data_IF_299349880596
#
_entry.id   IF_299349880596
#
_cell.length_a   1.000
_cell.length_b   1.000
_cell.length_c   1.000
_cell.angle_alpha   90.00
_cell.angle_beta   90.00
_cell.angle_gamma   90.00
#
_symmetry.space_group_name_H-M   'P 1'
#
loop_
_entity.id
_entity.type
_entity.pdbx_description
1 polymer ?
#
# COMPACT_ATOMS: atom_id res chain seq x y z
N UNK A 1 -4.87 -5.67 20.29
CA UNK A 1 -4.08 -4.48 20.91
C UNK A 1 -5.01 -3.01 20.91
N UNK A 2 -4.23 -2.18 22.22
CA UNK A 2 -4.77 -0.81 22.63
C UNK A 2 -4.16 0.41 21.65
N UNK A 3 -4.78 1.64 21.23
CA UNK A 3 -4.52 2.92 20.55
C UNK A 3 -3.34 3.74 20.60
N UNK A 4 -3.27 3.55 22.60
CA UNK A 4 -1.49 3.95 22.69
C UNK A 4 -0.85 3.33 22.30
N UNK A 5 -0.56 2.10 22.24
CA UNK A 5 0.78 1.18 21.92
C UNK A 5 0.71 1.30 20.09
N UNK A 6 -0.49 1.36 19.86
CA UNK A 6 -0.66 1.23 18.18
C UNK A 6 0.19 2.60 17.85
N UNK A 7 -0.28 4.04 18.08
CA UNK A 7 0.49 4.90 18.05
C UNK A 7 1.99 5.11 18.27
N UNK A 8 2.48 4.45 19.64
CA UNK A 8 3.84 3.91 19.55
C UNK A 8 4.69 3.08 18.64
N UNK A 9 4.54 1.89 18.37
CA UNK A 9 4.36 1.19 16.99
C UNK A 9 4.69 1.86 16.27
N UNK A 10 3.82 2.78 15.27
CA UNK A 10 3.96 3.35 14.29
C UNK A 10 5.13 4.23 14.58
N UNK A 11 5.29 4.72 15.30
CA UNK A 11 6.47 5.53 15.45
C UNK A 11 7.85 4.76 15.52
N UNK A 12 7.96 3.54 16.41
CA UNK A 12 8.87 3.23 16.70
C UNK A 12 9.38 2.55 15.20
N UNK A 13 8.31 2.02 14.43
CA UNK A 13 8.67 1.43 13.13
C UNK A 13 8.57 2.44 12.01
N UNK A 14 8.89 3.78 12.43
CA UNK A 14 8.85 4.75 10.98
C UNK A 14 10.48 4.53 10.24
N UNK A 15 10.28 4.54 9.31
CA UNK A 15 11.15 4.59 8.10
C UNK A 15 12.76 5.35 8.47
N UNK A 16 13.47 5.13 8.01
CA UNK A 16 14.59 5.95 8.03
C UNK A 16 14.82 5.88 6.43
N UNK A 17 14.61 6.99 5.96
CA UNK A 17 14.93 7.32 5.23
C UNK A 17 16.11 8.47 4.16
N UNK A 18 16.99 7.73 3.07
CA UNK A 18 17.75 8.70 2.72
C UNK A 18 17.81 9.11 1.47
N UNK A 19 17.77 10.39 1.63
CA UNK A 19 17.67 11.25 0.45
C UNK A 19 19.29 11.17 -0.54
N UNK A 20 18.47 10.93 -1.90
CA UNK A 20 20.19 10.63 -2.87
C UNK A 20 21.39 11.96 -2.28
N UNK A 21 22.53 11.30 -2.14
CA UNK A 21 23.65 12.65 -2.55
C UNK A 21 23.50 13.70 -3.82
N UNK A 22 23.20 14.83 -3.43
CA UNK A 22 23.04 15.72 -4.39
C UNK A 22 22.04 16.02 -4.42
N UNK A 23 21.03 15.64 -4.06
CA UNK A 23 19.61 15.61 -4.25
C UNK A 23 18.98 17.26 -3.76
N UNK A 24 18.23 17.69 -5.25
CA UNK A 24 17.96 19.17 -5.17
C UNK A 24 16.70 19.20 -4.68
N UNK A 25 15.69 18.45 -4.60
CA UNK A 25 14.27 18.44 -4.44
C UNK A 25 14.01 17.57 -3.07
N UNK A 26 13.67 18.71 -2.38
CA UNK A 26 13.74 17.82 -0.64
C UNK A 26 12.62 17.87 -0.74
N UNK A 27 11.93 16.89 0.28
CA UNK A 27 10.33 16.70 0.58
C UNK A 27 9.56 18.03 1.20
N UNK A 28 8.99 18.17 1.41
CA UNK A 28 7.71 19.61 2.02
C UNK A 28 6.83 18.42 3.08
N UNK A 29 6.34 19.47 3.72
CA UNK A 29 4.92 19.51 4.57
C UNK A 29 3.81 20.00 3.49
N UNK A 30 2.51 18.62 3.31
CA UNK A 30 1.59 19.29 2.58
C UNK A 30 0.71 21.22 2.97
N UNK A 31 0.61 21.33 3.54
CA UNK A 31 -0.04 22.83 4.12
C UNK A 31 0.43 23.26 3.32
N UNK A 32 2.36 23.83 3.42
CA UNK A 32 3.08 24.52 2.62
C UNK A 32 3.35 24.72 1.42
N UNK A 33 3.05 23.38 0.84
CA UNK A 33 2.79 23.33 -0.55
C UNK A 33 2.05 23.71 -1.19
N UNK A 34 0.41 23.14 -0.63
CA UNK A 34 -1.08 23.69 -0.97
C UNK A 34 -0.89 25.63 -0.69
N UNK A 35 -0.22 25.88 0.28
CA UNK A 35 -0.38 27.70 0.07
C UNK A 35 -0.11 28.17 -1.30
N UNK A 36 0.98 27.45 -1.90
CA UNK A 36 1.25 28.11 -3.21
C UNK A 36 0.76 27.51 -4.16
N UNK A 37 -0.17 26.34 -4.34
CA UNK A 37 -1.44 25.69 -5.25
C UNK A 37 -2.40 26.40 -5.25
N UNK A 38 -3.48 25.91 -6.65
CA UNK A 38 -4.86 26.51 -6.90
C UNK A 38 -5.32 25.49 -7.10
N UNK A 39 -6.48 24.84 -6.66
CA UNK A 39 -7.50 23.83 -7.28
C UNK A 39 -8.23 24.39 -8.50
N UNK A 40 -7.93 23.85 -9.53
CA UNK A 40 -9.55 23.29 -10.63
C UNK A 40 -10.26 22.09 -9.96
N UNK A 41 -10.70 21.34 -10.63
CA UNK A 41 -11.93 20.50 -10.81
C UNK A 41 -11.17 19.19 -11.07
N UNK A 42 -9.94 18.70 -11.82
CA UNK A 42 -9.05 18.13 -11.83
C UNK A 42 -7.98 18.44 -11.63
N UNK A 43 -7.13 19.42 -11.15
CA UNK A 43 -5.86 19.58 -11.06
C UNK A 43 -5.46 20.50 -9.97
N UNK A 44 -4.16 19.98 -8.83
CA UNK A 44 -3.66 20.86 -7.89
C UNK A 44 -2.24 22.07 -8.73
N UNK A 45 -3.00 23.20 -9.63
CA UNK A 45 -1.45 23.80 -10.15
C UNK A 45 -1.32 25.00 -9.37
N UNK A 46 0.37 25.04 -10.17
CA UNK A 46 0.83 26.01 -9.13
C UNK A 46 0.19 27.69 -9.61
N UNK A 47 0.40 28.28 -8.44
CA UNK A 47 -0.14 29.86 -8.61
C UNK A 47 1.13 30.53 -9.73
N UNK A 48 2.18 30.43 -9.34
CA UNK A 48 3.11 30.80 -10.30
C UNK A 48 3.59 29.53 -11.27
N UNK A 49 3.82 30.09 -12.61
CA UNK A 49 4.40 29.49 -13.41
C UNK A 49 5.67 28.70 -13.25
N UNK A 50 5.78 27.18 -13.72
CA UNK A 50 6.69 25.97 -13.02
C UNK A 50 8.19 26.72 -13.39
N UNK A 51 8.62 27.10 -14.44
CA UNK A 51 9.81 27.11 -14.79
C UNK A 51 10.42 28.35 -14.35
N UNK A 52 9.26 29.48 -14.21
CA UNK A 52 9.73 30.65 -12.77
C UNK A 52 10.06 30.02 -11.47
N UNK A 53 9.28 29.13 -11.28
CA UNK A 53 9.78 28.40 -10.10
C UNK A 53 11.00 27.77 -9.73
N UNK A 54 11.18 27.06 -11.05
CA UNK A 54 12.37 26.62 -10.76
C UNK A 54 13.70 26.85 -11.15
N UNK A 55 13.58 28.13 -12.10
CA UNK A 55 15.25 29.07 -11.71
C UNK A 55 14.93 29.71 -10.83
N UNK A 56 14.01 29.71 -9.57
CA UNK A 56 14.32 30.29 -8.02
C UNK A 56 14.70 29.39 -6.93
N UNK A 57 15.74 29.04 -6.92
CA UNK A 57 16.68 28.29 -6.24
C UNK A 57 15.75 28.23 -4.15
N UNK A 58 14.91 29.19 -4.41
CA UNK A 58 14.11 29.15 -2.86
C UNK A 58 12.80 29.14 -3.02
N UNK A 59 12.37 29.06 -3.92
CA UNK A 59 10.98 28.88 -4.03
C UNK A 59 10.53 27.45 -3.56
N UNK A 60 9.50 26.80 -3.38
CA UNK A 60 8.79 25.59 -2.78
C UNK A 60 9.51 24.52 -3.53
N UNK A 61 9.54 24.59 -4.59
CA UNK A 61 9.52 23.16 -5.35
C UNK A 61 11.33 22.77 -5.02
N UNK A 62 12.10 22.93 -4.36
CA UNK A 62 12.77 22.50 -3.69
C UNK A 62 12.74 22.00 -2.37
N UNK A 63 11.81 22.37 -1.64
CA UNK A 63 11.46 22.11 -0.29
C UNK A 63 12.32 22.42 1.00
N UNK A 64 12.63 21.50 1.73
CA UNK A 64 13.36 22.05 2.67
C UNK A 64 14.42 20.26 3.86
N UNK A 65 15.29 20.69 3.91
CA UNK A 65 16.29 19.87 5.06
C UNK A 65 14.90 19.13 5.58
N UNK A 66 14.82 17.62 5.58
CA UNK A 66 13.78 17.31 6.37
C UNK A 66 13.48 16.90 7.74
N UNK A 67 15.36 17.28 8.55
CA UNK A 67 15.63 16.34 9.84
C UNK A 67 14.87 16.83 10.81
N UNK A 68 13.74 16.89 11.39
CA UNK A 68 12.70 17.31 12.76
C UNK A 68 11.70 18.31 11.83
N UNK A 69 12.19 18.58 10.74
CA UNK A 69 11.34 19.94 9.81
C UNK A 69 10.09 19.61 8.97
N UNK A 70 10.23 18.43 8.35
CA UNK A 70 9.60 17.65 7.03
C UNK A 70 8.39 16.98 8.15
N UNK A 71 7.33 17.00 8.09
CA UNK A 71 6.74 15.98 8.71
C UNK A 71 6.44 14.55 7.66
N UNK A 72 6.50 13.67 8.18
CA UNK A 72 5.48 12.34 7.79
C UNK A 72 4.47 11.68 7.63
N UNK A 73 3.41 11.19 6.36
CA UNK A 73 2.24 11.66 7.03
C UNK A 73 1.73 10.19 7.17
N UNK A 74 1.59 9.33 8.66
CA UNK A 74 1.35 7.95 8.63
C UNK A 74 0.06 8.06 8.96
N UNK A 75 -0.50 6.83 7.90
CA UNK A 75 -2.03 6.22 7.54
C UNK A 75 -2.29 5.61 8.40
N UNK A 76 -2.74 5.25 9.36
CA UNK A 76 -3.31 4.35 10.01
C UNK A 76 -4.48 3.57 10.35
N UNK A 77 -4.70 2.43 9.75
CA UNK A 77 -5.86 1.41 9.08
C UNK A 77 -5.70 0.10 10.20
N UNK A 78 -7.02 0.32 11.04
CA UNK A 78 -6.88 -0.47 11.66
C UNK A 78 -7.99 -2.24 10.86
N UNK A 79 -7.62 -3.18 10.97
CA UNK A 79 -8.31 -4.37 10.41
C UNK A 79 -9.05 -5.13 11.84
N UNK A 80 -10.53 -4.55 12.29
CA UNK A 80 -11.26 -5.54 13.09
C UNK A 80 -11.38 -6.60 12.32
N UNK A 81 -10.90 -7.94 13.35
CA UNK A 81 -11.58 -8.83 13.24
C UNK A 81 -13.06 -9.11 13.44
N UNK A 82 -14.12 -9.41 12.61
CA UNK A 82 -15.37 -9.53 13.02
C UNK A 82 -15.91 -10.39 14.04
N UNK A 83 -16.33 -9.75 15.25
CA UNK A 83 -16.12 -11.52 16.21
C UNK A 83 -17.64 -12.32 15.86
N UNK A 84 -17.32 -13.55 15.46
CA UNK A 84 -18.43 -14.48 14.57
C UNK A 84 -18.82 -15.65 16.12
N UNK A 85 -19.35 -14.53 16.57
CA UNK A 85 -20.48 -14.84 18.09
C UNK A 85 -21.51 -14.01 18.29
N UNK A 86 -22.29 -13.44 17.41
CA UNK A 86 -23.36 -12.21 17.22
C UNK A 86 -24.77 -13.12 16.37
N UNK A 87 -24.47 -13.84 15.31
CA UNK A 87 -25.24 -14.11 14.22
C UNK A 87 -25.94 -15.72 14.58
N UNK A 88 -26.07 -16.23 15.55
CA UNK A 88 -26.66 -17.97 15.68
C UNK A 88 -27.53 -17.29 16.79
N UNK A 89 -29.12 -17.96 16.21
CA UNK A 89 -29.83 -17.90 17.14
C UNK A 89 -30.75 -16.85 17.16
N UNK A 90 -31.58 -16.81 15.64
CA UNK A 90 -32.64 -16.51 15.73
C UNK A 90 -34.08 -16.46 14.33
N UNK A 91 -33.61 -17.94 13.80
CA UNK A 91 -34.88 -18.03 13.39
C UNK A 91 -35.44 -19.72 14.50
N UNK A 92 -36.82 -18.92 14.89
CA UNK A 92 -37.27 -20.23 15.58
C UNK A 92 -38.60 -20.12 14.33
N UNK A 93 -39.54 -21.61 14.32
CA UNK A 93 -40.46 -21.86 13.28
C UNK A 93 -41.54 -21.15 13.32
N UNK A 94 -41.96 -20.42 12.35
CA UNK A 94 -43.33 -20.22 12.34
C UNK A 94 -43.93 -21.07 10.96
N UNK A 95 -44.35 -21.75 10.92
CA UNK A 95 -45.03 -22.54 10.00
C UNK A 95 -46.56 -22.04 9.99
N UNK A 96 -46.71 -21.28 8.80
CA UNK A 96 -48.70 -21.39 8.42
C UNK A 96 -48.71 -20.00 7.61
N UNK A 97 -48.56 -20.40 5.85
CA UNK A 97 -49.82 -19.92 5.18
C UNK A 97 -50.25 -20.85 4.11
N UNK A 98 -51.54 -20.65 4.09
CA UNK A 98 -52.14 -21.70 3.12
C UNK A 98 -52.05 -20.63 1.44
N UNK A 99 -52.00 -21.42 0.32
CA UNK A 99 -51.91 -20.97 -1.24
C UNK A 99 -52.95 -21.86 -1.85
N UNK A 100 -53.87 -21.49 -2.33
CA UNK A 100 -54.82 -22.51 -3.35
C UNK A 100 -54.43 -22.74 -4.34
N UNK A 101 -55.08 -23.78 -4.77
CA UNK A 101 -54.90 -24.00 -6.09
C UNK A 101 -55.06 -22.99 -7.25
N UNK A 102 -54.40 -22.89 -8.27
CA UNK A 102 -55.09 -22.80 -9.47
C UNK A 102 -53.97 -23.92 -10.39
N UNK A 103 -55.09 -24.47 -11.61
CA UNK A 103 -54.39 -25.64 -11.97
C UNK A 103 -53.83 -24.98 -13.41
N UNK A 104 -52.90 -25.28 -14.19
CA UNK A 104 -53.00 -25.74 -16.03
C UNK A 104 -51.29 -26.31 -16.35
N UNK A 105 -52.17 -27.88 -16.45
CA UNK A 105 -51.79 -28.48 -17.79
C UNK A 105 -50.71 -27.29 -18.96
N UNK A 106 -49.48 -28.13 -19.64
CA UNK A 106 -49.66 -29.54 -20.40
C UNK A 106 -48.41 -29.96 -20.81
N UNK A 107 -47.82 -31.27 -20.47
CA UNK A 107 -47.24 -32.50 -21.16
C UNK A 107 -45.37 -32.06 -21.08
N UNK A 108 -44.53 -33.02 -21.21
CA UNK A 108 -44.70 -34.77 -22.06
C UNK A 108 -43.58 -35.42 -21.03
N UNK A 109 -43.95 -36.63 -21.01
CA UNK A 109 -42.92 -37.93 -21.42
C UNK A 109 -41.08 -38.12 -21.07
N UNK A 110 -40.80 -38.47 -20.24
CA UNK A 110 -40.51 -40.12 -19.33
C UNK A 110 -39.65 -41.06 -20.73
N UNK A 111 -38.95 -41.90 -19.55
CA UNK A 111 -38.52 -43.57 -20.25
C UNK A 111 -37.36 -42.82 -21.15
N UNK A 112 -36.36 -44.04 -20.78
CA UNK A 112 -35.83 -44.78 -19.93
C UNK A 112 -34.68 -44.97 -19.47
N UNK A 113 -34.14 -45.53 -18.49
CA UNK A 113 -33.49 -47.04 -18.01
C UNK A 113 -32.41 -47.69 -19.47
N UNK A 114 -31.84 -48.95 -19.06
CA UNK A 114 -30.90 -49.93 -18.14
C UNK A 114 -29.90 -50.12 -18.20
N UNK A 115 -28.77 -50.41 -17.13
CA UNK A 115 -28.32 -51.14 -16.13
C UNK A 115 -27.12 -52.28 -15.94
N UNK A 116 -26.15 -52.56 -15.20
CA UNK A 116 -25.89 -52.64 -13.74
C UNK A 116 -24.35 -52.78 -13.47
N UNK A 117 -23.81 -54.16 -12.98
CA UNK A 117 -22.26 -54.67 -12.53
C UNK A 117 -22.01 -53.51 -11.22
N UNK A 118 -21.02 -54.32 -10.77
CA UNK A 118 -21.77 -55.23 -9.61
C UNK A 118 -20.15 -55.77 -8.58
N UNK A 119 -20.06 -56.37 -7.40
CA UNK A 119 -19.37 -56.71 -6.67
C UNK A 119 -18.12 -56.42 -5.76
N UNK A 120 -18.05 -57.06 -4.46
CA UNK A 120 -18.02 -57.34 -3.53
C UNK A 120 -17.27 -57.49 -2.12
N UNK A 121 -17.69 -57.60 -0.78
CA UNK A 121 -17.07 -57.79 0.43
C UNK A 121 -15.80 -58.11 1.19
N UNK A 122 -15.22 -57.90 2.39
CA UNK A 122 -14.97 -59.27 3.25
C UNK A 122 -15.31 -58.23 4.61
N UNK A 123 -15.30 -59.25 5.50
CA UNK A 123 -16.22 -58.88 7.15
C UNK A 123 -14.90 -59.38 7.93
N UNK A 124 -14.74 -58.65 9.41
CA UNK A 124 -14.90 -59.70 10.53
C UNK A 124 -15.42 -58.32 11.66
N UNK A 125 -16.15 -59.07 13.04
CA UNK A 125 -16.45 -58.95 13.73
C UNK A 125 -15.80 -59.65 15.16
N UNK A 126 -15.59 -59.09 15.97
CA UNK A 126 -15.58 -59.65 17.53
C UNK A 126 -16.09 -58.79 19.07
N UNK A 127 -16.65 -59.44 19.89
CA UNK A 127 -17.16 -59.30 21.01
C UNK A 127 -16.18 -59.06 21.87
N UNK A 128 -16.27 -58.23 23.04
CA UNK A 128 -17.56 -58.14 24.29
C UNK A 128 -17.10 -57.77 25.59
N UNK A 129 -17.80 -57.34 26.67
CA UNK A 129 -18.20 -58.12 27.90
C UNK A 129 -19.16 -56.82 28.82
N UNK A 130 -19.90 -57.05 29.41
CA UNK A 130 -20.26 -56.78 30.36
C UNK A 130 -20.01 -56.45 32.26
N UNK A 131 -19.66 -55.55 32.40
CA UNK A 131 -20.20 -55.47 34.37
C UNK A 131 -20.64 -54.68 34.65
N UNK A 132 -21.98 -55.37 35.29
CA UNK A 132 -22.86 -54.11 36.24
C UNK A 132 -22.60 -53.82 37.73
N UNK A 133 -22.37 -53.42 38.41
CA UNK A 133 -23.00 -52.82 39.65
C UNK A 133 -23.80 -51.98 40.12
N UNK A 134 -25.21 -52.38 40.58
CA UNK A 134 -26.15 -51.97 41.40
C UNK A 134 -25.41 -51.75 43.06
N UNK A 135 -25.66 -50.39 43.81
CA UNK A 135 -27.09 -49.98 43.96
C UNK A 135 -26.79 -48.64 44.88
N UNK A 136 -28.34 -47.87 45.54
CA UNK A 136 -28.29 -47.22 46.92
C UNK A 136 -28.70 -46.09 46.34
N UNK A 137 -29.95 -45.19 46.74
CA UNK A 137 -30.29 -44.38 46.80
C UNK A 137 -31.21 -43.71 48.10
N UNK A 138 -30.21 -42.68 48.30
CA UNK A 138 -31.18 -42.30 49.85
C UNK A 138 -31.14 -40.51 49.26
N UNK A 139 -32.40 -39.85 49.66
CA UNK A 139 -33.14 -38.67 49.43
C UNK A 139 -32.38 -37.98 50.82
N UNK A 140 -32.37 -36.14 50.67
CA UNK A 140 -32.90 -35.43 51.60
C UNK A 140 -32.64 -33.95 50.61
N UNK A 141 -33.44 -33.06 51.14
CA UNK A 141 -33.70 -31.58 50.45
C UNK A 141 -33.44 -30.51 51.30
N UNK A 142 -32.45 -29.64 50.54
CA UNK A 142 -33.02 -28.18 50.66
C UNK A 142 -32.22 -26.71 49.72
N UNK A 143 -32.64 -26.26 49.75
CA UNK A 143 -31.84 -24.48 49.41
C UNK A 143 -30.50 -24.22 50.37
N UNK A 144 -29.74 -23.41 49.92
CA UNK A 144 -30.29 -22.36 49.23
C UNK A 144 -29.17 -21.32 48.05
N UNK A 145 -29.70 -20.42 47.36
CA UNK A 145 -29.14 -19.59 46.32
C UNK A 145 -27.77 -19.64 46.39
N UNK A 146 -26.11 -19.30 46.05
CA UNK A 146 -25.77 -17.99 46.03
C UNK A 146 -24.44 -17.99 44.54
N UNK A 147 -24.02 -16.96 44.37
CA UNK A 147 -22.96 -16.69 42.96
C UNK A 147 -21.89 -17.64 42.82
N UNK A 148 -22.03 -18.42 41.60
CA UNK A 148 -20.61 -18.92 41.27
C UNK A 148 -20.07 -18.20 40.20
N UNK A 149 -19.65 -17.00 40.16
CA UNK A 149 -19.27 -16.03 39.56
C UNK A 149 -18.48 -16.75 37.82
N UNK A 150 -19.35 -16.67 36.82
CA UNK A 150 -18.74 -17.00 35.42
C UNK A 150 -17.15 -16.02 35.28
N UNK A 151 -16.33 -16.50 35.19
CA UNK A 151 -14.85 -15.56 34.68
C UNK A 151 -15.38 -15.63 33.26
N UNK A 152 -15.88 -14.55 32.82
CA UNK A 152 -15.67 -14.27 31.11
C UNK A 152 -14.42 -13.26 31.53
N UNK A 153 -13.71 -14.34 31.05
CA UNK A 153 -12.27 -13.75 30.71
C UNK A 153 -12.53 -13.22 29.29
N UNK A 154 -11.99 -11.74 29.59
CA UNK A 154 -12.36 -10.63 28.44
C UNK A 154 -11.08 -11.02 27.55
N UNK A 155 -11.32 -11.92 25.86
CA UNK A 155 -10.65 -12.62 25.25
C UNK A 155 -10.08 -10.39 25.00
N UNK A 156 -8.95 -10.57 24.86
CA UNK A 156 -8.10 -9.34 24.56
C UNK A 156 -8.20 -9.51 23.13
N UNK A 157 -8.85 -8.48 22.26
CA UNK A 157 -9.38 -8.74 20.81
C UNK A 157 -7.94 -8.27 20.04
N UNK A 158 -7.72 -9.57 19.09
CA UNK A 158 -6.93 -9.33 18.39
C UNK A 158 -6.85 -8.22 17.29
N UNK A 159 -6.06 -7.24 17.57
CA UNK A 159 -5.95 -6.06 16.40
C UNK A 159 -4.82 -5.77 15.86
N UNK A 160 -5.26 -6.60 14.17
CA UNK A 160 -4.28 -6.58 13.15
C UNK A 160 -4.86 -4.90 13.22
N UNK A 161 -3.64 -4.33 12.53
CA UNK A 161 -3.82 -3.05 11.64
C UNK A 161 -2.19 -2.93 10.31
N UNK A 162 -2.44 -2.04 9.32
CA UNK A 162 -1.06 -1.97 8.90
C UNK A 162 -1.70 0.13 9.11
N UNK A 163 -0.20 0.75 8.96
CA UNK A 163 0.22 1.92 8.36
C UNK A 163 1.10 2.03 7.45
N UNK A 164 0.72 2.84 6.32
CA UNK A 164 1.37 3.73 5.05
C UNK A 164 1.57 4.71 5.51
N UNK A 165 3.43 4.96 5.41
CA UNK A 165 3.86 6.47 5.54
C UNK A 165 4.05 7.27 4.50
N UNK A 166 3.61 8.27 4.16
CA UNK A 166 3.58 9.13 3.10
C UNK A 166 4.58 9.85 3.17
N UNK A 167 5.47 9.89 1.96
CA UNK A 167 6.48 11.09 1.80
C UNK A 167 6.07 11.87 0.70
N UNK A 168 6.20 13.54 0.79
CA UNK A 168 5.33 14.08 -0.28
C UNK A 168 6.91 14.89 -0.59
N UNK A 169 7.09 15.11 -1.58
CA UNK A 169 8.09 16.10 -2.82
C UNK A 169 7.28 17.22 -3.54
N UNK A 170 7.62 18.16 -3.80
CA UNK A 170 6.89 19.43 -4.40
C UNK A 170 7.21 19.22 -5.79
N UNK A 171 8.21 18.36 -6.14
CA UNK A 171 8.75 18.39 -7.40
C UNK A 171 9.47 17.40 -7.69
N UNK A 172 9.53 16.19 -9.01
CA UNK A 172 10.24 15.52 -9.10
C UNK A 172 10.59 15.52 -10.72
N UNK A 173 11.67 15.58 -10.20
CA UNK A 173 12.84 15.72 -11.66
C UNK A 173 12.50 14.24 -12.09
N UNK A 174 12.48 14.35 -13.78
CA UNK A 174 12.24 13.30 -14.53
C UNK A 174 13.54 12.60 -15.08
N UNK A 175 13.99 11.86 -16.22
CA UNK A 175 15.07 11.90 -16.63
C UNK A 175 15.22 12.62 -18.06
N UNK A 176 16.93 12.85 -17.87
CA UNK A 176 17.48 13.45 -18.56
C UNK A 176 17.88 11.94 -19.85
N UNK A 177 17.03 12.37 -21.25
CA UNK A 177 17.07 11.42 -22.54
C UNK A 177 17.92 12.34 -23.77
N UNK A 178 18.95 11.39 -24.04
CA UNK A 178 19.51 11.93 -25.01
C UNK A 178 18.65 12.00 -26.75
N UNK A 179 19.03 13.35 -26.91
CA UNK A 179 17.66 13.69 -28.24
C UNK A 179 18.65 14.21 -29.15
N UNK A 180 18.04 14.10 -30.55
CA UNK A 180 18.78 14.70 -31.64
C UNK A 180 17.47 15.90 -32.00
N UNK A 181 17.29 16.95 -31.96
CA UNK A 181 16.70 18.13 -32.29
C UNK A 181 16.47 17.93 -33.92
N UNK A 182 15.20 17.88 -34.52
CA UNK A 182 15.48 17.58 -36.09
C UNK A 182 14.40 18.72 -36.29
N UNK A 183 14.44 20.03 -36.23
CA UNK A 183 13.81 21.52 -36.19
C UNK A 183 11.96 20.68 -36.34
N UNK A 184 11.77 20.88 -37.48
CA UNK A 184 9.99 20.84 -37.62
C UNK A 184 9.74 19.58 -37.17
N UNK A 185 10.22 18.23 -37.14
CA UNK A 185 10.10 17.04 -36.67
C UNK A 185 10.51 17.06 -34.94
N UNK A 186 10.75 18.04 -34.13
CA UNK A 186 10.89 17.75 -33.04
C UNK A 186 12.25 17.00 -32.81
N UNK A 187 12.17 17.16 -30.89
CA UNK A 187 13.22 16.08 -30.62
C UNK A 187 12.79 14.82 -30.12
N UNK A 188 13.96 13.98 -31.39
CA UNK A 188 13.99 12.44 -30.93
C UNK A 188 14.44 11.63 -30.54
N UNK A 189 14.28 10.77 -29.52
CA UNK A 189 15.06 10.17 -28.36
C UNK A 189 16.03 9.41 -29.17
N UNK A 190 17.28 9.46 -28.91
CA UNK A 190 18.51 8.72 -29.66
C UNK A 190 19.09 7.79 -28.52
N UNK A 191 19.87 6.56 -28.52
CA UNK A 191 20.63 6.56 -27.87
C UNK A 191 22.00 6.57 -28.12
N UNK A 192 22.88 6.58 -26.71
CA UNK A 192 24.03 7.29 -26.57
C UNK A 192 25.08 6.47 -27.31
N UNK A 193 25.99 6.72 -27.96
CA UNK A 193 27.04 5.80 -28.57
C UNK A 193 28.45 6.13 -27.74
N UNK A 194 28.46 5.00 -26.95
CA UNK A 194 29.94 5.01 -26.27
C UNK A 194 29.96 5.59 -25.24
N UNK A 195 28.64 5.98 -24.42
CA UNK A 195 28.21 6.83 -23.79
C UNK A 195 28.24 8.14 -24.29
N UNK A 196 28.57 8.68 -25.46
CA UNK A 196 28.78 10.25 -25.84
C UNK A 196 27.02 10.12 -26.15
N UNK A 197 26.52 11.68 -25.87
CA UNK A 197 25.73 12.29 -26.85
C UNK A 197 25.52 12.54 -27.95
N UNK A 198 25.12 11.95 -28.91
CA UNK A 198 25.06 12.82 -30.69
C UNK A 198 23.61 13.67 -30.72
N UNK A 199 24.15 14.59 -29.98
CA UNK A 199 22.68 15.55 -29.68
C UNK A 199 23.00 16.56 -28.46
N UNK A 200 21.58 16.72 -27.88
CA UNK A 200 21.61 17.53 -26.83
C UNK A 200 21.02 16.29 -25.25
N UNK A 201 20.99 16.75 -24.39
CA UNK A 201 20.47 15.93 -23.29
C UNK A 201 19.06 16.52 -23.13
N UNK A 202 18.09 16.20 -22.82
CA UNK A 202 16.44 16.48 -22.73
C UNK A 202 16.05 15.75 -21.32
N UNK A 203 15.40 16.69 -20.17
CA UNK A 203 14.60 15.99 -19.26
C UNK A 203 13.54 15.62 -19.54
N UNK A 204 12.53 14.41 -19.33
CA UNK A 204 11.41 13.97 -19.55
C UNK A 204 10.61 13.55 -18.03
N UNK A 205 9.39 13.88 -18.27
CA UNK A 205 8.80 12.78 -16.89
C UNK A 205 8.64 13.91 -15.74
N UNK A 206 9.51 15.34 -16.17
CA UNK A 206 8.84 16.73 -14.77
C UNK A 206 8.06 16.60 -14.08
N UNK A 207 7.48 16.67 -12.79
CA UNK A 207 6.12 17.16 -12.32
C UNK A 207 5.85 17.34 -11.28
N UNK A 208 4.90 18.44 -10.89
CA UNK A 208 4.48 18.94 -9.34
C UNK A 208 4.15 17.66 -8.63
N UNK A 209 4.45 17.97 -7.60
CA UNK A 209 4.23 17.23 -6.43
C UNK A 209 4.37 15.47 -7.06
N UNK A 210 5.07 14.98 -5.85
CA UNK A 210 4.69 13.54 -5.94
C UNK A 210 5.04 12.74 -4.75
N UNK A 211 4.34 11.47 -4.49
CA UNK A 211 3.80 10.56 -3.56
C UNK A 211 3.98 9.21 -3.13
N UNK A 212 5.39 9.26 -2.39
CA UNK A 212 6.14 7.68 -2.52
C UNK A 212 5.66 7.54 -1.10
N UNK A 213 5.80 6.33 -0.88
CA UNK A 213 5.16 5.74 0.28
C UNK A 213 5.87 4.02 0.60
N UNK A 214 5.74 3.47 1.60
CA UNK A 214 5.52 2.25 2.01
C UNK A 214 4.59 2.09 3.30
N UNK A 215 4.49 0.80 3.70
CA UNK A 215 3.17 0.14 4.47
C UNK A 215 4.30 -0.76 4.81
N UNK A 216 3.20 -0.79 6.80
CA UNK A 216 4.00 -1.63 7.22
C UNK A 216 2.69 -2.45 8.06
N UNK A 217 2.36 -3.81 8.40
CA UNK A 217 1.49 -4.88 8.63
C UNK A 217 1.32 -5.40 9.90
N UNK A 218 0.91 -5.13 10.83
CA UNK A 218 1.31 -5.84 12.13
C UNK A 218 0.02 -6.54 12.47
N UNK A 219 0.41 -7.98 13.44
CA UNK A 219 -0.91 -8.89 13.94
C UNK A 219 -0.61 -9.50 15.43
N UNK A 220 -1.05 -8.30 16.23
CA UNK A 220 -0.77 -8.24 17.76
C UNK A 220 0.69 -8.20 18.19
N UNK A 221 1.83 -8.55 17.07
CA UNK A 221 3.12 -8.48 17.26
C UNK A 221 3.66 -7.05 17.94
N UNK A 222 4.88 -6.79 18.50
CA UNK A 222 5.78 -5.71 18.73
C UNK A 222 6.85 -5.14 17.36
N UNK A 223 6.34 -6.26 16.48
CA UNK A 223 6.99 -5.76 14.98
C UNK A 223 6.04 -6.39 13.81
N UNK A 224 6.34 -5.69 12.61
CA UNK A 224 5.69 -5.96 11.47
C UNK A 224 5.73 -7.42 10.82
N UNK A 225 4.59 -7.56 10.56
CA UNK A 225 4.87 -8.87 10.21
C UNK A 225 5.27 -9.03 8.83
N UNK A 226 4.70 -7.95 7.69
CA UNK A 226 5.06 -7.84 6.32
C UNK A 226 5.19 -6.29 6.39
N UNK A 227 6.49 -5.82 5.26
CA UNK A 227 6.61 -5.05 5.21
C UNK A 227 6.10 -4.26 3.19
N UNK A 228 5.83 -3.22 2.92
CA UNK A 228 5.59 -3.04 1.11
C UNK A 228 6.02 -1.40 1.20
N UNK A 229 6.65 -1.63 -0.21
CA UNK A 229 7.42 -0.36 -0.70
C UNK A 229 7.48 -0.27 -2.31
N UNK A 230 6.40 1.03 -2.55
CA UNK A 230 6.51 1.26 -3.60
C UNK A 230 7.78 1.87 -4.42
N UNK A 231 7.63 1.69 -6.07
CA UNK A 231 8.86 2.12 -6.56
C UNK A 231 8.55 2.76 -7.75
N UNK A 232 7.92 4.06 -8.11
CA UNK A 232 7.31 4.57 -9.30
C UNK A 232 5.98 3.35 -9.76
N UNK A 233 6.30 2.68 -10.56
CA UNK A 233 4.86 1.58 -10.98
C UNK A 233 4.82 0.47 -10.82
N UNK A 234 5.76 -0.15 -10.06
CA UNK A 234 6.30 -1.23 -9.31
C UNK A 234 6.52 -0.82 -7.42
N UNK A 235 6.29 -2.49 -7.51
CA UNK A 235 6.60 -2.62 -5.63
C UNK A 235 7.12 -3.42 -5.30
N UNK A 236 7.11 -3.92 -3.62
CA UNK A 236 8.12 -5.09 -3.00
C UNK A 236 7.65 -5.28 -1.47
N UNK A 237 7.13 -6.64 -1.41
CA UNK A 237 6.78 -7.19 -0.49
C UNK A 237 7.82 -7.76 0.34
N UNK A 238 8.21 -7.57 1.76
CA UNK A 238 9.00 -8.72 2.48
C UNK A 238 8.71 -9.23 3.86
N UNK A 239 9.12 -10.42 4.62
CA UNK A 239 8.16 -10.67 5.44
C UNK A 239 9.58 -10.08 6.58
N UNK A 240 9.31 -9.68 7.69
CA UNK A 240 10.13 -9.75 8.72
C UNK A 240 10.64 -10.66 9.49
N UNK A 241 12.04 -10.95 9.38
CA UNK A 241 12.67 -12.21 10.27
C UNK A 241 13.08 -11.63 11.84
N UNK A 242 12.88 -12.04 12.50
CA UNK A 242 13.12 -12.18 14.56
C UNK A 242 14.23 -12.22 14.58
N UNK A 243 14.63 -12.80 14.08
CA UNK A 243 16.25 -13.75 13.94
C UNK A 243 17.57 -12.64 14.03
N UNK A 244 17.33 -12.23 12.22
CA UNK A 244 18.50 -10.95 12.07
C UNK A 244 17.88 -9.95 12.25
N UNK A 245 16.83 -9.54 12.43
CA UNK A 245 16.36 -8.01 12.77
C UNK A 245 15.98 -6.95 11.16
N UNK A 246 15.80 -8.15 10.19
CA UNK A 246 15.76 -7.54 8.63
C UNK A 246 14.92 -8.44 7.73
N UNK A 247 14.14 -7.28 7.21
CA UNK A 247 12.98 -7.93 6.04
C UNK A 247 13.40 -8.48 5.05
N UNK A 248 13.03 -9.48 4.69
CA UNK A 248 13.54 -10.81 3.59
C UNK A 248 12.20 -10.43 2.52
N UNK A 249 13.26 -10.51 1.31
CA UNK A 249 12.07 -10.37 -0.05
C UNK A 249 10.75 -11.43 -0.07
N UNK A 250 9.51 -11.31 -0.61
CA UNK A 250 8.77 -12.44 -0.22
C UNK A 250 8.33 -12.47 -1.90
N UNK A 251 7.89 -11.30 -2.50
CA UNK A 251 7.31 -10.93 -3.70
C UNK A 251 7.36 -9.69 -4.08
N UNK A 252 7.34 -9.62 -5.21
CA UNK A 252 7.09 -7.75 -6.25
C UNK A 252 5.58 -7.94 -6.91
N UNK A 253 5.48 -6.68 -6.87
CA UNK A 253 4.34 -6.12 -7.47
C UNK A 253 4.72 -5.42 -9.21
N UNK A 254 4.10 -5.56 -9.91
CA UNK A 254 4.63 -5.14 -11.21
C UNK A 254 3.32 -4.46 -12.05
N UNK A 255 2.62 -3.10 -11.99
CA UNK A 255 1.96 -2.92 -13.06
C UNK A 255 1.80 -3.47 -14.50
N UNK A 256 0.54 -3.63 -14.81
CA UNK A 256 0.65 -4.33 -16.63
C UNK A 256 1.28 -2.73 -17.53
N UNK A 257 2.00 -3.36 -18.66
CA UNK A 257 2.42 -2.46 -19.22
C UNK A 257 4.06 -2.33 -19.51
N UNK A 258 4.82 -2.39 -18.43
CA UNK A 258 5.90 -2.37 -17.81
C UNK A 258 6.80 -3.18 -18.70
N UNK A 259 7.94 -2.64 -19.24
CA UNK A 259 9.04 -3.21 -20.11
C UNK A 259 10.12 -3.95 -19.53
N UNK A 260 10.60 -2.68 -18.42
CA UNK A 260 11.67 -3.82 -17.32
C UNK A 260 11.42 -3.98 -15.83
N UNK A 261 11.40 -5.86 -15.82
CA UNK A 261 10.99 -5.85 -13.58
C UNK A 261 12.47 -5.35 -12.98
N UNK A 262 12.23 -3.97 -12.72
CA UNK A 262 12.83 -3.79 -11.35
C UNK A 262 13.52 -5.14 -10.41
N UNK A 263 14.94 -4.98 -10.12
CA UNK A 263 15.41 -5.81 -9.08
C UNK A 263 15.56 -5.50 -7.40
N UNK A 264 14.77 -6.28 -6.44
CA UNK A 264 15.00 -5.53 -5.52
C UNK A 264 15.79 -6.34 -4.39
N UNK A 265 16.36 -5.78 -4.06
CA UNK A 265 17.74 -6.75 -2.80
C UNK A 265 17.00 -7.46 -2.14
N UNK A 266 17.35 -8.79 -1.89
CA UNK A 266 17.03 -9.52 -0.57
C UNK A 266 16.97 -9.59 0.54
N UNK A 267 16.87 -8.50 1.00
CA UNK A 267 17.21 -8.01 2.65
C UNK A 267 17.43 -6.46 2.71
N UNK A 268 16.33 -5.99 3.70
CA UNK A 268 15.79 -4.94 4.12
C UNK A 268 16.55 -4.46 5.38
N UNK A 269 17.31 -3.59 5.69
CA UNK A 269 18.22 -3.36 6.99
C UNK A 269 17.02 -2.78 7.81
N UNK A 270 17.06 -2.75 9.12
CA UNK A 270 16.44 -1.72 10.10
C UNK A 270 17.84 -0.72 10.87
N UNK A 271 17.75 0.53 10.81
CA UNK A 271 18.29 1.47 12.01
C UNK A 271 17.88 1.31 13.11
N UNK A 272 18.69 1.24 14.54
CA UNK A 272 17.98 0.77 15.65
C UNK A 272 17.36 -0.70 16.03
N UNK A 273 17.32 -1.11 15.09
CA UNK A 273 16.47 -2.35 15.17
C UNK A 273 15.44 -2.50 15.23
N UNK A 274 14.35 -1.29 14.76
CA UNK A 274 13.23 -1.03 14.44
C UNK A 274 12.53 -0.14 13.21
N UNK A 275 13.68 1.00 12.76
CA UNK A 275 13.45 1.45 11.87
C UNK A 275 13.93 1.40 9.96
N UNK A 276 12.83 0.63 9.40
CA UNK A 276 13.22 0.05 8.14
C UNK A 276 14.32 1.27 7.34
N UNK A 277 15.45 0.86 6.20
CA UNK A 277 16.41 2.08 5.76
C UNK A 277 15.61 1.41 4.34
N UNK A 278 15.08 2.74 3.70
CA UNK A 278 15.16 3.21 2.45
C UNK A 278 16.18 4.57 1.74
N UNK A 279 15.76 4.19 0.41
CA UNK A 279 16.64 5.07 0.02
C UNK A 279 15.63 5.92 -1.56
N UNK A 280 15.44 7.27 -1.11
CA UNK A 280 15.39 7.93 -2.16
C UNK A 280 15.77 8.08 -3.00
N UNK A 281 15.75 8.17 -4.90
CA UNK A 281 15.92 7.88 -5.82
C UNK A 281 16.51 9.66 -5.98
N UNK A 282 17.82 9.82 -7.00
CA UNK A 282 18.28 11.61 -7.03
C UNK A 282 16.88 12.16 -8.07
N UNK A 283 16.14 12.99 -8.16
CA UNK A 283 15.67 13.61 -9.12
C UNK A 283 13.74 13.49 -8.70
N UNK A 284 13.61 11.79 -8.95
CA UNK A 284 12.94 11.40 -9.23
C UNK A 284 12.00 10.59 -8.38
N UNK A 285 12.90 10.65 -7.01
CA UNK A 285 12.05 10.39 -6.03
C UNK A 285 11.77 8.69 -5.69
N UNK A 286 11.64 7.73 -6.40
CA UNK A 286 11.65 6.75 -6.50
C UNK A 286 12.15 6.02 -4.99
N UNK A 287 11.43 5.42 -4.26
CA UNK A 287 11.25 4.29 -2.77
C UNK A 287 12.20 3.19 -2.91
N UNK A 288 13.89 2.90 -3.07
CA UNK A 288 14.68 2.00 -3.30
C UNK A 288 14.58 1.29 -1.68
N UNK A 289 15.05 -0.46 -1.58
CA UNK A 289 15.41 -0.62 -0.04
C UNK A 289 16.79 -1.08 -0.15
N UNK A 290 17.95 -0.75 -0.99
CA UNK A 290 19.44 -0.54 -0.93
C UNK A 290 19.73 0.86 -1.92
N UNK A 291 21.04 1.10 -1.51
CA UNK A 291 21.61 2.38 -2.16
C UNK A 291 22.34 1.40 -3.62
N UNK A 292 22.25 2.86 -4.41
CA UNK A 292 23.22 2.18 -5.76
C UNK A 292 22.26 2.54 -7.00
N UNK A 293 22.69 1.54 -8.27
CA UNK A 293 21.74 1.97 -9.38
C UNK A 293 20.62 1.32 -9.65
N UNK A 294 19.57 1.38 -9.57
CA UNK A 294 18.23 0.54 -9.94
C UNK A 294 18.09 1.15 -11.22
N UNK A 295 16.98 -0.09 -12.34
CA UNK A 295 16.37 0.22 -13.42
C UNK A 295 15.37 0.83 -13.16
N UNK A 296 14.87 2.28 -13.76
CA UNK A 296 14.02 2.62 -14.12
C UNK A 296 13.04 2.16 -14.89
N UNK A 297 11.68 1.85 -14.64
CA UNK A 297 10.59 1.73 -14.81
C UNK A 297 9.78 1.67 -15.84
N UNK A 298 10.11 2.94 -16.34
CA UNK A 298 8.83 3.65 -17.21
C UNK A 298 10.07 3.70 -19.02
N UNK A 299 11.32 3.15 -18.74
CA UNK A 299 11.71 3.84 -19.80
C UNK A 299 12.92 2.47 -19.78
N UNK A 300 13.16 1.85 -20.93
CA UNK A 300 14.75 1.29 -20.99
C UNK A 300 15.94 1.83 -21.00
N UNK A 301 17.01 1.42 -20.04
CA UNK A 301 18.45 1.79 -20.13
C UNK A 301 18.07 3.40 -19.08
N UNK A 302 17.23 3.86 -18.40
CA UNK A 302 16.84 4.88 -17.67
C UNK A 302 17.42 4.19 -16.38
N UNK A 303 17.91 4.91 -15.47
CA UNK A 303 18.41 4.51 -14.09
C UNK A 303 18.05 5.62 -13.09
N UNK A 304 17.36 5.07 -11.97
CA UNK A 304 17.45 5.31 -10.48
C UNK A 304 18.84 5.34 -9.81
N UNK A 305 19.49 6.35 -9.65
CA UNK A 305 20.52 6.65 -8.51
C UNK A 305 20.36 7.13 -7.33
N UNK A 306 20.34 6.25 -6.00
CA UNK A 306 20.04 6.43 -4.72
C UNK A 306 21.26 6.34 -3.65
N UNK A 307 21.26 6.83 -2.70
CA UNK A 307 22.16 6.12 -1.68
C UNK A 307 22.43 7.14 -0.06
N UNK A 308 23.94 7.12 0.70
CA UNK A 308 23.35 7.77 1.60
C UNK A 308 24.13 9.18 1.51
N UNK A 309 22.87 10.14 1.38
CA UNK A 309 23.05 11.51 1.29
C UNK A 309 22.15 12.18 2.48
N UNK A 310 20.94 12.86 2.41
CA UNK A 310 20.74 13.31 3.55
C UNK A 310 19.48 12.17 4.42
N UNK A 311 19.74 12.23 5.23
CA UNK A 311 19.04 10.91 6.57
C UNK A 311 18.26 12.11 6.71
N UNK A 312 16.59 11.54 6.67
CA UNK A 312 15.30 11.54 6.80
C UNK A 312 15.00 10.90 8.07
N UNK A 313 15.46 10.45 9.74
CA UNK A 313 14.61 10.11 10.65
C UNK A 313 13.55 10.52 10.34
N UNK A 314 11.68 9.86 10.14
CA UNK A 314 10.96 10.14 9.77
C UNK A 314 10.32 10.48 11.50
N UNK A 315 10.86 9.82 12.16
CA UNK A 315 9.93 9.85 13.26
C UNK A 315 9.99 10.96 14.13
N UNK A 316 11.18 11.94 13.75
CA UNK A 316 11.58 13.31 14.58
C UNK A 316 10.06 14.11 13.89
N UNK A 317 9.23 14.31 12.64
CA UNK A 317 8.21 14.64 12.62
C UNK A 317 7.33 14.12 11.64
N UNK A 318 6.03 13.86 12.57
CA UNK A 318 4.89 12.59 12.18
C UNK A 318 3.81 13.18 12.55
N UNK A 319 2.88 13.35 11.54
CA UNK A 319 1.39 13.44 11.48
C UNK A 319 0.83 11.95 11.45
N UNK A 320 0.00 11.22 12.44
CA UNK A 320 -0.77 10.45 12.52
C UNK A 320 -2.18 10.16 12.32
N UNK A 321 -2.45 9.93 11.24
CA UNK A 321 -3.94 9.90 10.81
C UNK A 321 -4.18 8.71 10.78
N UNK A 322 -5.47 8.61 11.66
CA UNK A 322 -6.89 7.72 12.05
C UNK A 322 -7.22 7.49 10.95
N UNK A 323 -7.04 6.32 9.86
CA UNK A 323 -8.44 5.96 9.00
C UNK A 323 -10.02 5.19 9.49
N UNK A 324 -10.15 5.63 10.38
CA UNK A 324 -11.53 5.20 11.02
C UNK A 324 -12.98 6.24 11.10
N UNK A 325 -13.92 6.04 10.52
CA UNK A 325 -15.17 6.09 9.59
C UNK A 325 -15.69 7.18 10.82
N UNK A 326 -15.61 7.76 11.71
CA UNK A 326 -15.85 8.85 12.66
C UNK A 326 -14.39 10.13 12.35
N UNK A 327 -13.78 9.42 11.85
CA UNK A 327 -12.91 10.56 11.87
C UNK A 327 -12.39 11.67 10.93
N UNK A 328 -12.36 13.10 11.22
CA UNK A 328 -12.66 13.97 10.10
C UNK A 328 -10.73 13.96 9.37
N UNK A 329 -10.04 13.82 8.43
CA UNK A 329 -9.11 13.67 8.01
C UNK A 329 -9.39 14.49 7.14
N UNK A 330 -7.92 15.48 7.23
CA UNK A 330 -7.78 16.54 5.78
C UNK A 330 -8.09 16.26 4.82
N UNK A 331 -8.57 17.42 4.33
CA UNK A 331 -9.41 17.87 2.97
C UNK A 331 -8.30 17.45 1.90
N UNK A 332 -7.36 17.56 1.94
CA UNK A 332 -6.05 16.70 0.88
C UNK A 332 -5.78 15.71 0.70
N UNK A 333 -6.51 15.10 1.49
CA UNK A 333 -6.33 13.20 2.16
C UNK A 333 -7.08 12.75 1.54
N UNK A 334 -8.17 13.45 1.17
CA UNK A 334 -9.94 13.04 0.42
C UNK A 334 -9.67 13.54 -1.12
N UNK A 335 -9.07 14.80 -1.71
CA UNK A 335 -8.94 14.90 -2.81
C UNK A 335 -8.47 13.97 -4.12
N UNK A 336 -9.48 13.57 -5.09
CA UNK A 336 -8.76 12.63 -5.83
C UNK A 336 -8.26 12.76 -7.32
N UNK A 337 -8.00 14.45 -7.72
CA UNK A 337 -7.35 15.21 -8.81
C UNK A 337 -5.86 14.73 -8.89
N UNK A 338 -5.11 15.10 -9.65
CA UNK A 338 -3.94 15.11 -9.50
C UNK A 338 -3.19 16.09 -9.19
N UNK A 339 -2.39 15.77 -8.34
CA UNK A 339 -1.64 16.58 -7.52
C UNK A 339 -0.76 17.36 -8.54
N UNK A 340 -0.05 18.53 -8.79
CA UNK A 340 0.58 19.27 -9.48
C UNK A 340 0.19 19.53 -11.33
N UNK A 341 0.48 20.30 -11.79
CA UNK A 341 0.28 21.29 -13.02
C UNK A 341 -0.34 19.68 -14.25
N UNK A 342 -1.24 20.08 -15.61
CA UNK A 342 -1.30 19.24 -16.25
C UNK A 342 -0.15 19.49 -16.82
N UNK A 343 0.30 18.21 -18.39
CA UNK A 343 1.21 17.54 -19.07
C UNK A 343 1.53 19.10 -19.89
N UNK A 344 2.51 19.41 -20.28
CA UNK A 344 2.89 20.50 -21.33
C UNK A 344 4.24 20.26 -21.99
N UNK A 345 4.72 21.01 -22.97
CA UNK A 345 5.85 20.47 -23.43
C UNK A 345 6.20 19.07 -24.56
N UNK A 346 4.88 18.36 -24.61
CA UNK A 346 5.26 17.14 -25.40
C UNK A 346 5.20 17.11 -26.95
N UNK A 347 5.59 15.97 -27.43
CA UNK A 347 6.47 15.65 -28.64
C UNK A 347 5.03 16.11 -29.81
N UNK A 348 5.43 16.17 -30.81
CA UNK A 348 4.13 16.63 -31.59
C UNK A 348 3.34 15.51 -31.98
N UNK A 349 3.97 14.12 -32.26
CA UNK A 349 3.81 13.06 -32.53
C UNK A 349 2.72 12.35 -31.50
N UNK A 350 2.66 13.27 -30.12
CA UNK A 350 1.80 12.56 -28.87
C UNK A 350 0.44 12.69 -29.10
N UNK A 351 0.07 13.12 -30.29
CA UNK A 351 -1.46 12.71 -30.58
C UNK A 351 -1.49 11.40 -31.83
N UNK A 352 -0.41 11.05 -31.94
CA UNK A 352 -0.36 9.99 -32.38
C UNK A 352 0.29 8.98 -31.20
N UNK A 353 0.02 8.79 -30.01
CA UNK A 353 0.32 7.63 -28.92
C UNK A 353 1.94 7.89 -28.52
N UNK A 354 2.83 8.80 -29.26
CA UNK A 354 4.14 8.82 -28.87
C UNK A 354 4.15 10.14 -27.48
N UNK A 355 3.52 9.41 -26.59
CA UNK A 355 3.21 10.55 -25.17
C UNK A 355 4.41 10.94 -24.04
N UNK A 356 5.58 11.30 -24.84
CA UNK A 356 6.65 11.72 -24.39
C UNK A 356 6.45 13.38 -24.19
N UNK A 357 6.44 13.68 -22.90
CA UNK A 357 6.54 14.95 -22.47
C UNK A 357 7.56 15.50 -21.81
N UNK A 358 8.30 16.95 -22.10
CA UNK A 358 8.87 17.60 -20.47
C UNK A 358 8.07 17.23 -19.20
N UNK A 359 7.17 18.05 -19.27
CA UNK A 359 6.42 18.16 -17.53
C UNK A 359 5.42 16.66 -18.02
N UNK A 360 4.82 16.12 -17.11
CA UNK A 360 3.72 15.23 -17.23
C UNK A 360 2.69 15.49 -16.42
N UNK A 361 1.36 15.03 -16.79
CA UNK A 361 0.63 14.95 -15.01
C UNK A 361 1.19 14.62 -14.14
N UNK A 362 1.42 15.25 -12.59
CA UNK A 362 1.84 14.27 -11.30
C UNK A 362 0.35 13.72 -11.17
N UNK A 363 1.24 12.85 -9.93
CA UNK A 363 0.18 11.95 -9.19
C UNK A 363 -1.40 12.31 -8.86
N UNK A 364 -1.84 11.06 -9.28
CA UNK A 364 -3.16 10.64 -8.46
C UNK A 364 -3.04 11.09 -6.83
N UNK A 365 -3.94 11.52 -6.14
CA UNK A 365 -4.14 11.43 -5.12
C UNK A 365 -4.84 10.70 -3.90
N UNK A 366 -4.03 10.43 -3.09
CA UNK A 366 -3.63 9.35 -2.17
C UNK A 366 -5.27 8.02 -2.31
N UNK A 367 -6.43 8.84 -1.91
CA UNK A 367 -7.69 7.94 -2.12
C UNK A 367 -7.82 7.18 -3.63
N UNK A 368 -6.92 7.17 -4.82
CA UNK A 368 -7.19 6.73 -5.92
C UNK A 368 -5.47 5.71 -5.91
N UNK A 369 -5.06 5.70 -5.28
CA UNK A 369 -3.31 4.63 -5.00
C UNK A 369 -4.46 2.93 -4.65
N UNK A 370 -3.48 2.15 -4.68
CA UNK A 370 -4.15 0.99 -4.12
C UNK A 370 -3.48 0.43 -2.76
N UNK A 371 -4.39 -0.18 -2.27
CA UNK A 371 -4.37 0.04 -0.73
C UNK A 371 -3.34 -1.58 -0.80
N UNK A 372 -1.97 -1.48 -0.23
CA UNK A 372 -0.92 -2.15 -0.44
C UNK A 372 -1.57 -3.61 0.55
N UNK A 373 -2.27 -3.12 1.54
CA UNK A 373 -2.48 -4.88 2.43
C UNK A 373 -4.06 -4.43 2.56
N UNK A 374 -4.95 -5.52 2.65
CA UNK A 374 -5.95 -5.57 2.67
C UNK A 374 -6.44 -6.12 4.21
N UNK A 375 -7.14 -5.42 4.84
CA UNK A 375 -8.25 -6.29 5.96
C UNK A 375 -9.30 -6.73 4.77
#
# INVERSE_FOLDING_TARGET
MNRIRVKGLVRDWAPLVWLAPGELFLPLGVPEFLDNMQSDVDYLHTKIDVEILLRNRSSFLYGRKPTGTVPIYAVIKNCAIPDVSADVIKIRNERNFPKKRDETLISSKNMLQIDDFGSTMIFTNDLSQKIWKTDVKQNLEKHDDFEKKKKKGNRSQKLHFHVTYWMFYPFSEGKAVCVLDLGFFGSWPIPTVGGICLGMFKEYGNHVGDWEHMSLYFKDTNHPSTMYVSAHDAGAFYRYDLRSGTFVYESQETRKGIFQKPIFPEKVFTADGSHPILFSARGSHGLWTAPGKHKFVRLPRLYDESGFGIAWPTWKKMELLLKEENTILPSWMTFRGKWGNPKSNCHPLARFGFNICEFVDGPTGIPMKQSSFRC
#
